data_IF_037815498563
#
_entry.id   IF_037815498563
#
_cell.length_a   1.000
_cell.length_b   1.000
_cell.length_c   1.000
_cell.angle_alpha   90.00
_cell.angle_beta   90.00
_cell.angle_gamma   90.00
#
_symmetry.space_group_name_H-M   'P 1'
#
loop_
_entity.id
_entity.type
_entity.pdbx_description
1 polymer ?
#
# COMPACT_ATOMS: atom_id res chain seq x y z
N UNK A 1 -7.27 -6.39 23.09
CA UNK A 1 -8.38 -5.62 22.90
C UNK A 1 -8.90 -5.60 21.91
N UNK A 2 -10.45 -5.87 21.44
CA UNK A 2 -10.78 -5.56 20.36
C UNK A 2 -10.80 -4.03 19.98
N UNK A 3 -10.33 -3.46 19.61
CA UNK A 3 -10.38 -2.04 19.08
C UNK A 3 -12.09 -1.87 18.87
N UNK A 4 -12.98 -1.71 18.78
CA UNK A 4 -14.33 -0.98 18.91
C UNK A 4 -14.14 -0.81 17.12
N UNK A 5 -14.79 -1.63 16.28
CA UNK A 5 -14.72 -0.51 15.14
C UNK A 5 -16.46 -0.02 15.02
N UNK A 6 -16.19 1.92 14.58
CA UNK A 6 -17.42 1.85 15.10
C UNK A 6 -18.65 1.28 14.17
N UNK A 7 -19.91 1.39 14.29
CA UNK A 7 -20.64 0.94 13.99
C UNK A 7 -21.42 1.82 12.38
N UNK A 8 -20.83 1.90 11.45
CA UNK A 8 -21.09 2.64 10.12
C UNK A 8 -21.29 1.37 9.32
N UNK A 9 -21.77 1.98 8.07
CA UNK A 9 -21.73 1.07 6.47
C UNK A 9 -19.98 0.28 6.41
N UNK A 10 -19.24 1.08 6.95
CA UNK A 10 -17.62 0.08 7.14
C UNK A 10 -17.44 -0.72 8.11
N UNK A 11 -18.45 -1.42 8.58
CA UNK A 11 -18.05 -2.52 9.05
C UNK A 11 -18.02 -3.51 8.83
N UNK A 12 -18.30 -3.79 6.92
CA UNK A 12 -17.98 -4.68 6.03
C UNK A 12 -16.88 -5.09 6.43
N UNK A 13 -16.07 -3.70 5.47
CA UNK A 13 -14.69 -4.14 5.93
C UNK A 13 -14.08 -3.88 7.20
N UNK A 14 -14.23 -3.21 7.85
CA UNK A 14 -13.62 -3.41 9.21
C UNK A 14 -13.08 -5.19 9.56
N UNK A 15 -14.36 -5.58 9.20
CA UNK A 15 -14.31 -7.02 9.62
C UNK A 15 -13.75 -8.11 8.32
N UNK A 16 -13.76 -7.75 7.26
CA UNK A 16 -13.09 -8.48 6.31
C UNK A 16 -11.48 -8.50 6.42
N UNK A 17 -11.41 -6.73 6.89
CA UNK A 17 -9.48 -6.73 7.18
C UNK A 17 -9.15 -7.67 8.19
N UNK A 18 -10.11 -7.52 9.31
CA UNK A 18 -9.96 -8.52 10.85
C UNK A 18 -9.87 -9.84 10.37
N UNK A 19 -10.45 -10.27 9.30
CA UNK A 19 -10.21 -11.44 9.27
C UNK A 19 -8.84 -11.84 8.15
N UNK A 20 -8.61 -10.98 7.39
CA UNK A 20 -7.50 -11.29 7.03
C UNK A 20 -5.84 -10.94 7.56
N UNK A 21 -6.21 -10.36 8.59
CA UNK A 21 -5.45 -9.92 9.33
C UNK A 21 -5.19 -11.92 10.22
N UNK A 22 -6.03 -12.25 11.01
CA UNK A 22 -6.57 -13.43 11.42
C UNK A 22 -5.71 -14.35 11.05
N UNK A 23 -5.87 -14.07 9.20
CA UNK A 23 -5.83 -15.45 8.34
C UNK A 23 -3.54 -15.32 8.27
N UNK A 24 -3.34 -14.17 8.13
CA UNK A 24 -2.24 -14.06 8.37
C UNK A 24 -1.37 -14.32 9.05
N UNK A 25 -1.96 -14.21 10.47
CA UNK A 25 -1.29 -14.39 11.67
C UNK A 25 -1.32 -15.76 12.08
N UNK A 26 -2.56 -16.62 11.75
CA UNK A 26 -2.38 -18.47 11.55
C UNK A 26 -1.32 -18.49 11.05
N UNK A 27 -1.57 -17.56 9.72
CA UNK A 27 0.08 -18.62 8.51
C UNK A 27 1.43 -18.27 9.26
N UNK A 28 1.65 -17.09 9.65
CA UNK A 28 2.92 -16.62 10.36
C UNK A 28 3.28 -17.12 11.84
N UNK A 29 2.47 -17.75 12.53
CA UNK A 29 3.18 -18.25 13.42
C UNK A 29 4.28 -20.03 13.05
N UNK A 30 4.14 -20.24 12.18
CA UNK A 30 4.87 -21.33 11.54
C UNK A 30 6.28 -20.63 10.91
N UNK A 31 5.98 -19.69 10.54
CA UNK A 31 7.23 -19.09 9.96
C UNK A 31 8.52 -18.80 10.41
N UNK A 32 9.89 -18.56 9.35
CA UNK A 32 11.03 -18.52 10.73
C UNK A 32 11.57 -16.43 10.32
N UNK A 33 10.54 -15.80 10.29
CA UNK A 33 10.21 -14.32 10.65
C UNK A 33 9.44 -14.51 11.92
N UNK A 34 9.97 -14.61 13.00
CA UNK A 34 9.35 -14.16 14.17
C UNK A 34 10.11 -12.94 14.49
N UNK A 35 9.09 -11.78 15.09
CA UNK A 35 9.35 -10.36 15.70
C UNK A 35 8.52 -9.63 14.42
N UNK A 36 7.98 -10.04 13.49
CA UNK A 36 7.28 -9.09 12.60
C UNK A 36 6.46 -8.77 13.39
N UNK A 37 6.13 -7.03 13.44
CA UNK A 37 4.66 -6.81 13.48
C UNK A 37 3.72 -6.43 12.55
N UNK A 38 2.97 -7.45 13.01
CA UNK A 38 1.75 -7.82 12.04
C UNK A 38 0.38 -6.44 12.13
N UNK A 39 0.80 -5.17 12.93
CA UNK A 39 -0.26 -4.53 12.93
C UNK A 39 0.69 -3.17 11.39
N UNK A 40 2.23 -3.30 11.65
CA UNK A 40 2.85 -2.64 10.58
C UNK A 40 2.87 -2.91 9.12
N UNK A 41 2.38 -4.70 9.03
CA UNK A 41 2.37 -4.66 7.53
C UNK A 41 0.62 -4.98 7.30
N UNK A 42 -0.26 -5.06 8.73
CA UNK A 42 -1.50 -4.56 7.93
C UNK A 42 -1.64 -3.44 7.13
N UNK A 43 -1.32 -2.15 7.69
CA UNK A 43 -1.01 -0.83 7.41
C UNK A 43 -0.68 -0.74 6.54
N UNK A 44 0.48 -1.73 6.20
CA UNK A 44 0.95 -1.36 4.80
C UNK A 44 0.04 -2.35 3.74
N UNK A 45 -0.14 -3.13 3.74
CA UNK A 45 -1.47 -3.94 3.09
C UNK A 45 -2.83 -2.37 2.66
N UNK A 46 -2.92 -1.99 4.25
CA UNK A 46 -4.51 -1.34 3.85
C UNK A 46 -4.02 -0.11 2.94
N UNK A 47 -2.63 0.46 3.33
CA UNK A 47 -2.36 1.69 1.99
C UNK A 47 -2.12 1.67 0.87
N UNK A 48 -1.45 0.01 0.92
CA UNK A 48 -1.81 -0.26 -1.15
C UNK A 48 -2.63 -0.27 -1.33
N UNK A 49 -3.65 -1.16 -0.70
CA UNK A 49 -5.04 -1.44 -1.14
C UNK A 49 -5.90 0.19 -1.57
N UNK A 50 -5.40 0.87 -0.12
CA UNK A 50 -6.14 2.45 -0.38
C UNK A 50 -5.60 3.29 -2.06
N UNK A 51 -3.92 3.16 -1.84
CA UNK A 51 -3.35 3.32 -3.63
C UNK A 51 -3.58 2.93 -4.56
N UNK A 52 -3.77 1.54 -4.62
CA UNK A 52 -4.68 1.02 -5.82
C UNK A 52 -5.76 1.82 -6.27
N UNK A 53 -6.43 1.74 -5.13
CA UNK A 53 -8.27 2.12 -5.74
C UNK A 53 -8.39 3.67 -5.77
N UNK A 54 -7.25 4.64 -5.52
CA UNK A 54 -7.74 5.71 -5.68
C UNK A 54 -6.32 6.14 -7.11
N UNK A 55 -5.65 5.48 -7.04
CA UNK A 55 -5.15 5.45 -8.37
C UNK A 55 -5.50 4.99 -9.70
N UNK A 56 -6.05 4.47 -9.45
CA UNK A 56 -7.23 3.09 -10.11
C UNK A 56 -8.39 4.93 -11.10
N UNK A 57 -9.37 4.90 -9.83
CA UNK A 57 -10.27 5.88 -9.85
C UNK A 57 -9.64 7.50 -10.38
N UNK A 58 -8.48 7.66 -10.02
CA UNK A 58 -7.71 8.93 -10.33
C UNK A 58 -7.36 8.88 -12.43
N UNK A 59 -6.64 7.79 -12.49
CA UNK A 59 -6.41 7.35 -14.02
C UNK A 59 -7.86 7.46 -14.78
N UNK A 60 -8.72 6.76 -14.37
CA UNK A 60 -10.29 7.30 -15.35
C UNK A 60 -10.72 8.20 -15.16
N UNK A 61 -10.62 9.58 -14.20
CA UNK A 61 -10.94 10.57 -14.39
C UNK A 61 -10.09 11.71 -15.19
N UNK A 62 -8.92 11.28 -15.25
CA UNK A 62 -8.29 12.42 -15.89
C UNK A 62 -8.37 12.59 -17.34
N UNK A 63 -9.43 13.19 -18.03
CA UNK A 63 -9.44 12.98 -19.35
C UNK A 63 -9.27 14.26 -20.22
N UNK A 64 -8.46 15.08 -19.52
CA UNK A 64 -8.17 16.61 -19.73
C UNK A 64 -6.70 16.52 -20.82
N UNK A 65 -6.58 17.24 -21.53
CA UNK A 65 -5.54 17.91 -22.71
C UNK A 65 -4.43 18.01 -21.61
N UNK A 66 -3.17 17.49 -22.17
CA UNK A 66 -2.19 17.52 -21.13
C UNK A 66 -1.88 16.65 -19.74
N UNK A 67 -2.94 15.33 -19.76
CA UNK A 67 -2.88 14.42 -18.37
C UNK A 67 -2.81 13.40 -18.54
N UNK A 68 -2.30 13.23 -20.18
CA UNK A 68 -1.51 11.45 -20.45
C UNK A 68 -0.81 11.04 -19.48
N UNK A 69 0.17 11.61 -19.34
CA UNK A 69 1.27 11.34 -18.61
C UNK A 69 0.91 10.94 -16.73
N UNK A 70 -0.02 12.07 -15.74
CA UNK A 70 -0.50 11.53 -14.93
C UNK A 70 -1.06 10.54 -14.82
N UNK A 71 -1.98 10.72 -16.11
CA UNK A 71 -2.84 9.00 -16.31
C UNK A 71 -2.14 8.13 -16.58
N UNK A 72 -1.06 7.79 -17.05
CA UNK A 72 -0.46 6.74 -16.95
C UNK A 72 0.43 6.50 -16.41
N UNK A 73 1.25 7.14 -15.03
CA UNK A 73 1.73 7.28 -13.86
C UNK A 73 0.71 6.55 -12.90
N UNK A 74 -1.01 7.10 -12.65
CA UNK A 74 -1.37 6.32 -12.18
C UNK A 74 -1.98 5.10 -12.54
N UNK A 75 -2.34 4.70 -13.75
CA UNK A 75 -2.32 3.49 -13.99
C UNK A 75 -1.47 2.18 -13.57
N UNK A 76 0.04 2.72 -13.73
CA UNK A 76 1.30 2.10 -13.15
C UNK A 76 1.08 1.97 -11.79
N UNK A 77 0.97 3.36 -11.00
CA UNK A 77 0.91 3.12 -9.68
C UNK A 77 -0.12 2.19 -8.70
N UNK A 78 -1.07 1.96 -9.59
CA UNK A 78 -2.43 1.36 -8.81
C UNK A 78 -1.90 -0.15 -9.51
N UNK A 79 -1.00 -1.09 -10.55
CA UNK A 79 -0.60 -2.15 -10.50
C UNK A 79 0.62 -2.45 -9.53
N UNK A 80 0.96 -1.13 -9.18
CA UNK A 80 2.13 -1.68 -8.63
C UNK A 80 2.11 -2.02 -6.99
N UNK A 81 0.82 -0.89 -7.14
CA UNK A 81 -0.08 -1.03 -5.30
C UNK A 81 -0.67 -2.32 -5.21
N UNK A 82 -1.30 -2.66 -6.15
CA UNK A 82 -2.16 -3.75 -6.14
C UNK A 82 -0.75 -5.23 -6.10
N UNK A 83 0.51 -5.28 -6.76
CA UNK A 83 0.94 -6.46 -6.51
C UNK A 83 1.62 -6.14 -4.89
N UNK A 84 1.83 -5.02 -5.28
CA UNK A 84 2.22 -5.39 -3.55
C UNK A 84 1.75 -5.84 -2.46
N UNK A 85 0.08 -5.24 -2.35
CA UNK A 85 -0.53 -6.20 -1.24
C UNK A 85 -0.45 -7.12 -1.36
N UNK A 86 -0.93 -7.81 -2.79
CA UNK A 86 -1.03 -9.37 -3.05
C UNK A 86 0.34 -10.44 -2.44
N UNK A 87 1.59 -9.33 -3.21
CA UNK A 87 2.93 -10.45 -2.51
C UNK A 87 2.71 -10.04 -1.25
N UNK A 88 2.53 -9.51 -0.24
CA UNK A 88 2.59 -9.52 1.70
C UNK A 88 1.38 -10.09 1.87
N UNK A 89 0.39 -10.36 1.00
CA UNK A 89 -0.70 -11.56 2.11
C UNK A 89 -0.17 -12.83 1.55
N UNK A 90 0.96 -13.34 0.65
CA UNK A 90 1.43 -14.54 0.75
C UNK A 90 2.70 -14.68 1.40
N UNK A 91 2.53 -15.33 2.65
CA UNK A 91 3.81 -15.03 3.25
C UNK A 91 4.47 -16.32 2.96
N UNK A 92 4.22 -17.39 2.26
CA UNK A 92 4.71 -18.58 1.76
C UNK A 92 6.02 -18.61 1.16
N UNK A 93 5.86 -17.04 0.11
CA UNK A 93 6.59 -16.26 -0.88
C UNK A 93 7.49 -15.54 -0.18
N UNK A 94 7.45 -14.93 1.13
CA UNK A 94 8.16 -13.74 1.52
C UNK A 94 9.56 -14.10 1.64
N UNK A 95 10.54 -13.64 0.94
CA UNK A 95 11.94 -13.54 0.96
C UNK A 95 12.35 -12.13 1.07
N UNK A 96 13.18 -11.51 1.86
CA UNK A 96 13.64 -10.91 2.49
C UNK A 96 13.75 -9.65 1.38
N UNK A 97 14.90 -9.88 0.82
CA UNK A 97 15.54 -8.92 -0.31
C UNK A 97 14.59 -8.76 -1.18
N UNK A 98 14.02 -9.49 -2.35
CA UNK A 98 12.94 -9.39 -3.12
C UNK A 98 11.72 -8.45 -2.46
N UNK A 99 11.02 -8.78 -0.82
CA UNK A 99 10.30 -7.92 -0.93
C UNK A 99 10.87 -6.89 -0.44
N UNK A 100 12.28 -6.18 0.22
CA UNK A 100 12.66 -4.88 0.45
C UNK A 100 12.63 -3.87 -1.00
N UNK A 101 13.03 -4.92 -2.17
CA UNK A 101 13.09 -4.36 -3.49
C UNK A 101 11.82 -3.53 -3.88
N UNK A 102 10.99 -4.82 -4.25
CA UNK A 102 9.43 -4.46 -4.21
C UNK A 102 9.20 -3.08 -3.58
N UNK A 103 8.92 -2.98 -2.23
CA UNK A 103 9.15 -1.47 -1.47
C UNK A 103 9.85 -0.68 -1.66
N UNK A 104 10.80 -0.93 -2.30
CA UNK A 104 11.63 0.26 -2.70
C UNK A 104 11.02 1.00 -3.88
N UNK A 105 10.88 -0.40 -4.75
CA UNK A 105 10.61 0.42 -6.00
C UNK A 105 8.94 1.03 -5.97
N UNK A 106 8.20 0.63 -4.75
CA UNK A 106 6.79 1.02 -5.10
C UNK A 106 7.08 2.49 -4.18
N UNK A 107 7.74 2.56 -3.41
CA UNK A 107 8.07 4.22 -3.02
C UNK A 107 8.31 4.95 -3.91
N UNK A 108 8.87 4.50 -4.79
CA UNK A 108 9.91 5.31 -5.74
C UNK A 108 8.78 5.54 -6.92
N UNK A 109 8.10 4.69 -7.34
CA UNK A 109 7.01 4.98 -8.29
C UNK A 109 5.47 5.91 -7.89
N UNK A 110 5.45 5.69 -6.27
CA UNK A 110 4.44 6.40 -5.57
C UNK A 110 4.66 7.73 -5.10
N UNK A 111 6.27 8.39 -5.16
CA UNK A 111 6.64 9.45 -4.86
C UNK A 111 6.59 10.40 -6.43
N UNK A 112 6.61 9.69 -6.96
CA UNK A 112 6.85 10.26 -8.68
C UNK A 112 5.34 10.53 -9.22
N UNK A 113 4.41 9.53 -8.89
CA UNK A 113 3.25 9.62 -9.03
C UNK A 113 2.26 10.78 -8.24
N UNK A 114 2.88 10.88 -6.69
CA UNK A 114 2.04 11.54 -6.11
C UNK A 114 2.67 13.33 -6.80
N UNK A 115 3.91 13.42 -7.30
CA UNK A 115 4.50 14.71 -7.93
C UNK A 115 3.70 14.85 -9.04
N UNK A 116 3.79 13.91 -9.63
CA UNK A 116 2.94 14.10 -10.63
C UNK A 116 1.40 14.36 -10.72
N UNK A 117 0.62 14.26 -10.02
CA UNK A 117 -0.80 14.30 -9.76
C UNK A 117 -0.74 15.67 -9.17
N UNK A 118 -0.02 16.24 -8.02
CA UNK A 118 0.23 17.34 -8.21
C UNK A 118 0.19 18.40 -8.76
N UNK A 119 0.73 18.47 -9.72
CA UNK A 119 0.99 19.44 -11.07
C UNK A 119 -0.58 19.90 -11.35
N UNK A 120 -1.68 19.19 -10.88
CA UNK A 120 -2.81 19.03 -11.43
C UNK A 120 -3.62 19.16 -10.49
N UNK A 121 -3.43 19.49 -9.24
CA UNK A 121 -4.27 19.19 -8.06
C UNK A 121 -5.09 20.42 -7.47
N UNK A 122 -5.12 21.75 -8.13
CA UNK A 122 -5.69 22.59 -8.48
C UNK A 122 -7.01 22.40 -9.24
N UNK A 123 -6.90 21.39 -10.54
CA UNK A 123 -8.04 22.02 -11.15
C UNK A 123 -8.76 20.54 -11.23
N UNK A 124 -8.17 19.65 -10.44
CA UNK A 124 -8.83 17.73 -10.14
C UNK A 124 -8.56 17.45 -8.71
N UNK A 125 -9.68 17.45 -8.10
CA UNK A 125 -9.72 16.84 -6.40
C UNK A 125 -9.15 15.32 -6.49
N UNK A 126 -9.59 14.54 -7.88
CA UNK A 126 -9.24 13.49 -7.70
C UNK A 126 -7.36 13.24 -7.67
N UNK A 127 -6.93 14.51 -8.56
CA UNK A 127 -5.66 14.40 -8.26
C UNK A 127 -5.03 14.94 -7.00
N UNK A 128 -5.61 15.82 -6.49
CA UNK A 128 -5.00 15.80 -5.08
C UNK A 128 -5.10 14.73 -4.48
N UNK A 129 -6.60 14.00 -3.88
CA UNK A 129 -6.66 12.60 -3.22
C UNK A 129 -5.91 11.92 -3.73
N UNK A 130 -5.19 11.61 -4.53
CA UNK A 130 -4.64 10.76 -5.28
C UNK A 130 -3.40 10.36 -4.90
N UNK A 131 -2.87 11.70 -4.72
CA UNK A 131 -1.28 12.35 -4.02
C UNK A 131 -1.68 12.29 -2.85
N UNK A 132 -2.35 11.94 -1.87
CA UNK A 132 -2.36 11.98 -1.09
C UNK A 132 -2.39 10.69 -0.25
N UNK A 133 -3.03 9.63 -1.32
CA UNK A 133 -3.13 8.04 -1.22
C UNK A 133 -1.57 7.61 -1.56
N UNK A 134 -0.89 8.41 -2.64
CA UNK A 134 0.42 7.97 -2.87
C UNK A 134 1.48 7.76 -1.95
N UNK A 135 1.38 9.18 -1.29
CA UNK A 135 1.90 9.73 0.21
C UNK A 135 2.13 8.68 1.49
N UNK A 136 0.74 8.57 1.75
CA UNK A 136 0.41 7.64 2.85
C UNK A 136 1.19 6.18 2.65
N UNK A 137 0.87 5.58 1.23
CA UNK A 137 1.38 4.17 0.68
C UNK A 137 2.99 4.14 0.94
N UNK A 138 3.90 5.12 0.46
CA UNK A 138 5.39 5.75 0.95
C UNK A 138 5.21 5.80 2.37
N UNK A 139 4.80 6.37 3.41
CA UNK A 139 5.13 6.20 4.66
C UNK A 139 5.21 4.96 5.26
N UNK A 140 3.48 4.22 4.26
CA UNK A 140 3.31 2.58 5.34
C UNK A 140 4.63 1.68 4.46
N UNK A 141 5.40 1.69 3.75
CA UNK A 141 5.72 1.05 2.92
C UNK A 141 7.49 1.34 4.31
N UNK A 142 7.45 2.56 4.21
CA UNK A 142 8.88 2.93 4.73
C UNK A 142 9.31 2.20 6.13
N UNK A 143 7.72 2.31 7.16
CA UNK A 143 7.90 1.32 8.01
C UNK A 143 7.70 0.21 7.73
N UNK A 144 7.25 -0.62 6.91
CA UNK A 144 7.61 -1.79 6.53
C UNK A 144 9.04 -2.51 6.15
N UNK A 145 9.46 -1.46 5.55
CA UNK A 145 11.13 -1.76 5.63
C UNK A 145 12.28 -1.67 6.29
N UNK A 146 11.71 -0.65 7.51
CA UNK A 146 12.81 -0.91 8.54
C UNK A 146 12.32 -1.88 9.58
N UNK A 147 11.35 -2.13 9.87
CA UNK A 147 10.73 -3.34 10.51
C UNK A 147 11.50 -4.71 9.81
N UNK A 148 11.67 -4.70 8.51
CA UNK A 148 12.81 -5.37 7.94
C UNK A 148 14.11 -5.49 7.76
N UNK A 149 14.87 -4.37 7.90
CA UNK A 149 15.76 -3.88 8.30
C UNK A 149 16.72 -4.58 9.83
N UNK A 150 15.47 -4.32 10.29
CA UNK A 150 15.56 -4.96 12.24
C UNK A 150 15.35 -5.94 12.09
N UNK A 151 14.86 -7.24 11.37
CA UNK A 151 14.73 -8.14 11.43
C UNK A 151 15.91 -8.62 10.77
N UNK A 152 17.13 -8.53 9.75
CA UNK A 152 17.80 -8.93 9.33
C UNK A 152 18.94 -9.03 9.90
N UNK A 153 19.76 -10.31 9.88
CA UNK A 153 21.32 -10.50 11.12
C UNK A 153 22.06 -9.44 10.25
N UNK A 154 23.24 -9.09 11.68
CA UNK A 154 23.79 -8.07 11.24
C UNK A 154 25.02 -8.67 10.57
N UNK A 155 25.00 -8.45 9.56
CA UNK A 155 26.37 -8.72 8.34
C UNK A 155 27.90 -8.07 8.66
#
# INVERSE_FOLDING_TARGET
MAGACARSPAEGWCRMMNMTMQMMEMHMKDMPMQGMDMTVMQECIEACSACEQACTMCADSMMAEGMSMARSMCANMADMAGTMMRAMMRPNGMHSESMMAMHMACMTMATACAEECMKHAEMSEDARMCAEACRQCVMACQKMMDMMKGMMPAS
#
